data_IF_088462814676
#
_entry.id   IF_088462814676
#
_cell.length_a   1.000
_cell.length_b   1.000
_cell.length_c   1.000
_cell.angle_alpha   90.00
_cell.angle_beta   90.00
_cell.angle_gamma   90.00
#
_symmetry.space_group_name_H-M   'P 1'
#
loop_
_entity.id
_entity.type
_entity.pdbx_description
1 polymer ?
#
# COMPACT_ATOMS: atom_id res chain seq x y z
N UNK A 1 -78.63 66.54 6.74
CA UNK A 1 -77.12 66.31 6.01
C UNK A 1 -75.81 65.90 6.14
N UNK A 2 -75.09 65.46 5.14
CA UNK A 2 -75.89 65.01 3.45
C UNK A 2 -75.09 63.59 3.56
N UNK A 3 -75.43 62.42 2.99
CA UNK A 3 -75.33 61.92 1.26
C UNK A 3 -73.93 62.17 1.08
N UNK A 4 -73.87 61.26 0.15
CA UNK A 4 -72.12 60.90 -0.12
C UNK A 4 -71.95 59.76 -0.87
N UNK A 5 -72.90 58.91 -1.58
CA UNK A 5 -72.37 57.90 -2.37
C UNK A 5 -71.05 57.68 -2.74
N UNK A 6 -70.61 56.45 -1.94
CA UNK A 6 -69.20 56.14 -3.15
C UNK A 6 -69.85 54.58 -3.39
N UNK A 7 -70.08 54.51 -4.84
CA UNK A 7 -70.24 53.37 -5.59
C UNK A 7 -69.18 51.88 -5.58
N UNK A 8 -69.79 51.07 -5.23
CA UNK A 8 -68.59 49.89 -5.20
C UNK A 8 -69.28 49.37 -6.64
N UNK A 9 -67.92 49.24 -7.59
CA UNK A 9 -68.04 48.60 -8.98
C UNK A 9 -68.02 46.56 -8.16
N UNK A 10 -69.47 46.20 -9.44
CA UNK A 10 -69.33 45.13 -9.49
C UNK A 10 -68.18 44.01 -9.07
N UNK A 11 -67.96 42.59 -8.66
CA UNK A 11 -67.57 42.22 -8.70
C UNK A 11 -67.39 41.37 -10.05
N UNK A 12 -67.13 41.51 -11.43
CA UNK A 12 -66.99 40.31 -12.32
C UNK A 12 -66.18 39.02 -12.03
N UNK A 13 -66.95 37.95 -12.21
CA UNK A 13 -66.71 36.17 -11.90
C UNK A 13 -65.66 36.17 -12.45
N UNK A 14 -64.53 36.73 -12.91
CA UNK A 14 -63.53 35.98 -13.51
C UNK A 14 -62.06 36.23 -12.26
N UNK A 15 -62.31 37.36 -11.72
CA UNK A 15 -61.89 37.31 -10.62
C UNK A 15 -61.40 36.62 -9.02
N UNK A 16 -62.86 35.54 -8.59
CA UNK A 16 -62.71 34.84 -7.67
C UNK A 16 -62.34 33.47 -7.92
N UNK A 17 -62.44 32.85 -9.34
CA UNK A 17 -62.10 31.50 -9.93
C UNK A 17 -60.49 31.89 -9.57
N UNK A 18 -60.21 32.81 -10.51
CA UNK A 18 -58.42 33.15 -10.29
C UNK A 18 -57.53 33.09 -8.74
N UNK A 19 -58.69 33.58 -7.74
CA UNK A 19 -58.01 34.04 -6.32
C UNK A 19 -58.31 32.86 -5.60
N UNK A 20 -59.59 31.77 -5.75
CA UNK A 20 -59.61 30.37 -5.74
C UNK A 20 -58.59 29.53 -6.17
N UNK A 21 -58.54 29.47 -6.76
CA UNK A 21 -57.77 28.35 -7.70
C UNK A 21 -56.07 28.80 -7.10
N UNK A 22 -55.52 30.07 -6.95
CA UNK A 22 -54.33 30.04 -6.45
C UNK A 22 -54.04 30.19 -4.48
N UNK A 23 -54.55 30.45 -3.93
CA UNK A 23 -55.35 29.45 -2.76
C UNK A 23 -55.15 28.33 -2.54
N UNK A 24 -55.72 27.65 -3.49
CA UNK A 24 -56.03 25.94 -3.43
C UNK A 24 -54.46 25.47 -3.85
N UNK A 25 -53.81 26.58 -4.23
CA UNK A 25 -52.47 25.85 -4.86
C UNK A 25 -50.88 26.27 -3.58
N UNK A 26 -51.76 27.11 -2.56
CA UNK A 26 -50.94 28.33 -2.07
C UNK A 26 -51.31 26.89 -0.45
N UNK A 27 -52.59 26.39 -0.40
CA UNK A 27 -52.88 25.60 0.66
C UNK A 27 -51.81 24.08 0.23
N UNK A 28 -52.20 23.49 -1.13
CA UNK A 28 -51.23 22.30 -1.11
C UNK A 28 -50.07 22.17 -0.86
N UNK A 29 -49.16 23.66 -1.33
CA UNK A 29 -47.60 23.92 -1.60
C UNK A 29 -47.88 24.00 0.28
N UNK A 30 -48.19 24.24 1.06
CA UNK A 30 -48.19 24.36 2.75
C UNK A 30 -48.37 23.45 3.31
N UNK A 31 -49.01 22.11 2.46
CA UNK A 31 -49.32 20.79 3.13
C UNK A 31 -48.20 20.52 2.92
N UNK A 32 -47.57 20.37 1.37
CA UNK A 32 -46.58 19.20 1.27
C UNK A 32 -45.23 19.74 1.73
N UNK A 33 -44.83 21.25 1.91
CA UNK A 33 -44.13 21.78 2.96
C UNK A 33 -43.94 21.36 4.46
N UNK A 34 -45.70 20.85 4.78
CA UNK A 34 -45.28 21.13 6.42
C UNK A 34 -45.31 19.13 6.07
N UNK A 35 -45.60 18.70 5.41
CA UNK A 35 -45.44 16.98 5.37
C UNK A 35 -43.97 16.96 5.06
N UNK A 36 -43.25 17.89 4.39
CA UNK A 36 -41.95 17.22 4.15
C UNK A 36 -41.13 17.56 5.57
N UNK A 37 -41.47 18.55 6.17
CA UNK A 37 -40.66 18.97 7.62
C UNK A 37 -41.07 18.02 8.46
N UNK A 38 -42.24 17.25 8.45
CA UNK A 38 -42.84 15.98 9.48
C UNK A 38 -41.87 14.78 8.93
N UNK A 39 -41.84 14.00 7.70
CA UNK A 39 -41.26 13.52 7.16
C UNK A 39 -39.52 13.38 7.73
N UNK A 40 -38.81 14.70 7.24
CA UNK A 40 -37.62 15.11 7.73
C UNK A 40 -37.33 14.70 9.21
N UNK A 41 -37.87 14.95 9.99
CA UNK A 41 -37.88 15.29 11.40
C UNK A 41 -38.12 13.79 11.92
N UNK A 42 -39.19 13.45 11.78
CA UNK A 42 -39.22 11.70 11.87
C UNK A 42 -38.38 11.04 11.22
N UNK A 43 -37.05 11.16 9.87
CA UNK A 43 -36.22 10.56 9.25
C UNK A 43 -35.30 10.29 10.51
N UNK A 44 -35.09 12.12 11.13
CA UNK A 44 -33.86 12.46 11.23
C UNK A 44 -33.70 11.93 13.05
N UNK A 45 -34.65 11.90 13.78
CA UNK A 45 -35.10 10.51 14.94
C UNK A 45 -34.96 9.40 14.69
N UNK A 46 -35.65 8.56 13.53
CA UNK A 46 -35.44 7.20 13.12
C UNK A 46 -33.67 6.72 13.17
N UNK A 47 -32.82 8.23 12.76
CA UNK A 47 -31.30 7.67 12.08
C UNK A 47 -30.76 7.89 13.36
N UNK A 48 -31.75 8.68 14.81
CA UNK A 48 -30.73 8.85 15.59
C UNK A 48 -31.13 7.44 16.74
N UNK A 49 -32.18 7.30 16.29
CA UNK A 49 -32.86 6.00 17.37
C UNK A 49 -31.94 4.88 16.70
N UNK A 50 -31.78 5.07 15.46
CA UNK A 50 -31.44 3.29 14.96
C UNK A 50 -30.00 3.28 15.46
N UNK A 51 -29.04 5.00 15.76
CA UNK A 51 -27.66 5.40 15.51
C UNK A 51 -27.77 4.43 17.05
N UNK A 52 -28.36 5.07 18.09
CA UNK A 52 -28.52 4.78 19.60
C UNK A 52 -28.38 3.49 19.79
N UNK A 53 -28.90 2.79 19.13
CA UNK A 53 -29.18 1.23 19.74
C UNK A 53 -28.14 0.43 19.34
N UNK A 54 -27.28 0.68 18.10
CA UNK A 54 -26.17 0.31 17.31
C UNK A 54 -24.28 0.60 18.41
N UNK A 55 -24.67 1.53 18.85
CA UNK A 55 -23.79 2.25 19.97
C UNK A 55 -24.01 1.53 21.03
N UNK A 56 -24.94 1.59 21.02
CA UNK A 56 -25.16 0.66 22.56
C UNK A 56 -24.48 -0.82 22.69
N UNK A 57 -24.85 -1.62 21.56
CA UNK A 57 -24.48 -2.42 20.94
C UNK A 57 -23.07 -3.31 21.31
N UNK A 58 -22.39 -1.70 20.62
CA UNK A 58 -21.04 -1.77 20.80
C UNK A 58 -20.31 -1.24 22.05
N UNK A 59 -21.07 -0.95 22.94
CA UNK A 59 -20.72 -0.55 24.17
C UNK A 59 -20.83 -1.44 24.92
N UNK A 60 -21.49 -2.66 25.14
CA UNK A 60 -21.91 -3.84 25.86
C UNK A 60 -20.60 -5.44 25.51
N UNK A 61 -20.31 -5.06 23.83
CA UNK A 61 -19.30 -6.35 23.11
C UNK A 61 -17.72 -5.52 23.43
N UNK A 62 -17.59 -3.97 23.81
CA UNK A 62 -16.47 -3.87 24.54
C UNK A 62 -16.02 -4.43 25.57
N UNK A 63 -16.42 -4.25 26.91
CA UNK A 63 -16.28 -5.54 27.98
C UNK A 63 -16.18 -6.17 27.73
N UNK A 64 -16.24 -7.85 26.67
CA UNK A 64 -16.48 -8.74 26.53
C UNK A 64 -15.46 -9.00 25.67
N UNK A 65 -15.15 -8.21 24.95
CA UNK A 65 -14.19 -8.71 24.03
C UNK A 65 -12.69 -8.19 24.64
N UNK A 66 -13.04 -6.70 25.66
CA UNK A 66 -11.45 -7.02 26.46
C UNK A 66 -11.30 -7.41 27.59
N UNK A 67 -12.47 -8.21 28.75
CA UNK A 67 -12.55 -9.45 29.25
C UNK A 67 -11.70 -11.29 28.65
N UNK A 68 -11.83 -11.20 27.11
CA UNK A 68 -11.20 -12.32 26.39
C UNK A 68 -9.95 -11.88 26.46
N UNK A 69 -9.96 -10.74 25.64
CA UNK A 69 -8.56 -10.54 25.51
C UNK A 69 -7.57 -10.84 26.50
N UNK A 70 -7.73 -9.98 27.52
CA UNK A 70 -7.31 -10.06 29.00
C UNK A 70 -6.18 -11.43 29.54
N UNK A 71 -7.45 -12.93 29.38
CA UNK A 71 -7.56 -13.89 29.92
C UNK A 71 -6.51 -14.70 29.11
N UNK A 72 -6.47 -14.10 27.52
CA UNK A 72 -5.18 -14.55 27.00
C UNK A 72 -4.03 -13.75 26.82
N UNK A 73 -4.01 -12.50 27.44
CA UNK A 73 -2.97 -11.56 27.97
C UNK A 73 -1.91 -12.50 28.84
N UNK A 74 -3.33 -12.40 30.15
CA UNK A 74 -2.41 -13.26 31.13
C UNK A 74 -1.95 -14.32 31.19
N UNK A 75 -2.62 -15.71 30.71
CA UNK A 75 -1.99 -16.53 30.31
C UNK A 75 -1.06 -16.80 29.48
N UNK A 76 -0.74 -15.77 28.68
CA UNK A 76 0.95 -15.63 28.03
C UNK A 76 1.52 -14.52 28.84
N UNK A 77 1.24 -13.80 29.44
CA UNK A 77 2.59 -13.45 30.60
C UNK A 77 2.76 -13.89 31.82
N UNK A 78 2.18 -15.07 32.11
CA UNK A 78 2.07 -15.96 33.00
C UNK A 78 3.37 -16.99 32.76
N UNK A 79 3.01 -17.24 31.24
CA UNK A 79 3.71 -18.39 30.78
C UNK A 79 5.53 -17.76 30.04
N UNK A 80 5.56 -16.58 30.03
CA UNK A 80 6.40 -15.91 29.72
C UNK A 80 7.27 -15.71 30.77
N UNK A 81 6.71 -15.43 31.96
CA UNK A 81 6.78 -15.39 33.32
C UNK A 81 7.67 -16.49 33.86
N UNK A 82 7.31 -17.61 33.58
CA UNK A 82 7.53 -18.98 34.39
C UNK A 82 8.73 -19.30 33.13
N UNK A 83 8.62 -19.16 32.03
CA UNK A 83 10.17 -19.47 31.07
C UNK A 83 11.05 -18.53 31.54
N UNK A 84 10.90 -17.17 31.49
CA UNK A 84 11.84 -16.23 32.40
C UNK A 84 12.31 -16.78 33.85
N UNK A 85 11.52 -17.79 34.77
CA UNK A 85 12.40 -18.16 35.57
C UNK A 85 13.30 -19.65 35.48
N UNK A 86 12.69 -20.20 34.40
CA UNK A 86 13.41 -21.12 33.75
C UNK A 86 14.89 -20.56 33.21
N UNK A 87 14.75 -19.87 32.82
CA UNK A 87 15.97 -19.69 32.03
C UNK A 87 17.07 -18.72 32.80
N UNK A 88 16.23 -18.28 34.36
CA UNK A 88 17.49 -17.98 35.57
C UNK A 88 18.02 -19.10 35.95
N UNK A 89 17.42 -20.77 35.83
CA UNK A 89 18.10 -21.66 36.05
C UNK A 89 18.97 -22.04 35.25
N UNK A 90 18.90 -21.79 33.73
CA UNK A 90 20.15 -22.23 33.05
C UNK A 90 20.28 -20.64 32.01
N UNK A 91 21.21 -20.13 32.83
CA UNK A 91 21.42 -18.64 32.15
C UNK A 91 22.46 -19.06 30.83
N UNK A 92 23.37 -19.99 30.89
CA UNK A 92 23.88 -20.44 29.62
C UNK A 92 23.38 -20.62 28.38
N UNK A 93 22.02 -21.32 28.47
CA UNK A 93 21.17 -22.33 27.98
C UNK A 93 20.64 -20.82 26.99
N UNK A 94 20.02 -19.89 28.08
CA UNK A 94 19.29 -19.38 27.55
C UNK A 94 19.79 -17.79 25.92
N UNK A 95 21.31 -17.35 27.19
CA UNK A 95 21.74 -16.70 26.61
C UNK A 95 22.00 -16.90 25.11
N UNK A 96 22.27 -18.04 24.95
CA UNK A 96 22.67 -18.64 23.61
C UNK A 96 21.53 -18.65 22.45
N UNK A 97 20.00 -18.93 23.62
CA UNK A 97 18.35 -18.96 22.73
C UNK A 97 18.25 -17.31 22.62
N UNK A 98 18.40 -16.37 22.95
CA UNK A 98 18.25 -15.32 23.00
C UNK A 98 19.07 -14.36 22.03
N UNK A 99 20.37 -14.63 22.21
CA UNK A 99 20.87 -14.18 20.79
C UNK A 99 20.54 -14.63 19.50
N UNK A 100 20.82 -16.27 19.13
CA UNK A 100 20.03 -16.40 17.91
C UNK A 100 18.58 -15.91 18.06
N UNK A 101 17.41 -15.89 18.64
CA UNK A 101 16.52 -15.30 18.13
C UNK A 101 16.65 -13.69 18.43
N UNK A 102 17.51 -13.18 18.84
CA UNK A 102 17.76 -11.68 18.67
C UNK A 102 18.31 -11.21 17.69
N UNK A 103 19.37 -11.92 16.73
CA UNK A 103 19.92 -12.47 15.44
C UNK A 103 18.80 -12.59 14.46
N UNK A 104 17.97 -13.21 14.63
CA UNK A 104 16.72 -13.77 13.59
C UNK A 104 15.71 -12.37 13.39
N UNK A 105 15.38 -11.93 14.78
CA UNK A 105 14.14 -10.95 14.72
C UNK A 105 14.82 -9.31 14.12
N UNK A 106 16.29 -9.17 14.40
CA UNK A 106 16.81 -7.95 13.82
C UNK A 106 16.81 -7.98 12.31
N UNK A 107 16.33 -6.89 11.70
CA UNK A 107 16.15 -6.92 10.08
C UNK A 107 17.69 -7.09 9.77
N UNK A 108 18.56 -6.43 10.01
CA UNK A 108 20.02 -6.18 9.95
C UNK A 108 20.78 -7.70 9.71
N UNK A 109 20.93 -7.97 10.60
CA UNK A 109 21.44 -9.65 10.64
C UNK A 109 21.07 -10.39 9.95
N UNK A 110 19.40 -10.46 10.12
CA UNK A 110 18.74 -11.61 9.13
C UNK A 110 19.06 -11.68 7.90
N UNK A 111 18.95 -10.24 7.51
CA UNK A 111 19.60 -9.87 5.33
C UNK A 111 20.82 -10.55 5.40
N UNK A 112 21.82 -10.55 6.08
CA UNK A 112 23.02 -10.26 6.19
C UNK A 112 23.00 -11.65 6.41
N UNK A 113 22.71 -12.89 7.24
CA UNK A 113 23.01 -14.42 7.58
C UNK A 113 21.86 -14.88 6.01
N UNK A 114 21.13 -14.88 5.61
CA UNK A 114 20.27 -14.95 4.61
C UNK A 114 21.16 -14.35 2.98
N UNK A 115 21.85 -13.24 3.00
CA UNK A 115 22.52 -13.05 2.05
C UNK A 115 24.06 -14.31 2.02
N UNK A 116 24.28 -14.18 3.21
CA UNK A 116 26.08 -15.32 3.62
C UNK A 116 25.87 -16.20 3.35
N UNK A 117 24.67 -17.31 4.03
CA UNK A 117 24.44 -18.59 4.22
C UNK A 117 23.34 -19.32 2.81
N UNK A 118 22.11 -18.88 2.73
CA UNK A 118 21.46 -19.06 1.26
C UNK A 118 22.53 -19.29 -0.07
N UNK A 119 23.29 -18.23 0.05
CA UNK A 119 24.30 -17.42 -1.28
C UNK A 119 25.36 -18.70 -1.74
N UNK A 120 25.64 -19.05 -0.61
CA UNK A 120 26.32 -20.57 -0.51
C UNK A 120 25.78 -21.76 -0.43
N UNK A 121 24.62 -21.99 -0.73
CA UNK A 121 24.02 -23.28 -1.15
C UNK A 121 23.39 -22.66 -2.86
N UNK A 122 24.26 -22.51 -3.83
CA UNK A 122 23.91 -22.50 -4.89
C UNK A 122 25.02 -23.83 -5.52
N UNK A 123 24.07 -24.54 -6.40
CA UNK A 123 23.97 -26.23 -6.29
C UNK A 123 25.31 -25.71 -7.05
N UNK A 124 26.40 -27.32 -6.65
CA UNK A 124 27.73 -27.27 -7.76
C UNK A 124 27.27 -27.15 -9.29
N UNK A 125 26.10 -27.79 -9.87
CA UNK A 125 25.65 -27.23 -10.94
C UNK A 125 25.44 -25.66 -11.52
N UNK A 126 25.21 -24.90 -10.56
CA UNK A 126 25.15 -23.36 -10.68
C UNK A 126 26.91 -22.83 -11.02
N UNK A 127 27.44 -23.02 -10.31
CA UNK A 127 28.94 -23.11 -9.89
C UNK A 127 29.66 -23.54 -11.05
N UNK A 128 29.56 -24.62 -11.95
CA UNK A 128 29.68 -25.61 -12.72
C UNK A 128 29.55 -24.61 -14.31
N UNK A 129 28.45 -24.50 -14.15
CA UNK A 129 27.71 -23.52 -15.57
C UNK A 129 28.37 -22.42 -15.69
N UNK A 130 28.48 -21.75 -14.26
CA UNK A 130 29.04 -19.98 -14.18
C UNK A 130 30.78 -20.46 -15.05
N UNK A 131 31.44 -21.00 -14.27
CA UNK A 131 32.58 -21.41 -14.64
C UNK A 131 32.79 -21.56 -16.19
N UNK A 132 32.29 -23.07 -17.26
CA UNK A 132 31.75 -23.13 -18.35
C UNK A 132 31.33 -22.15 -19.11
N UNK A 133 30.41 -20.44 -18.45
CA UNK A 133 30.62 -19.64 -19.16
C UNK A 133 31.65 -18.65 -19.46
N UNK A 134 32.14 -18.51 -18.34
CA UNK A 134 33.49 -17.65 -18.14
C UNK A 134 34.70 -18.44 -19.31
N UNK A 135 35.06 -19.80 -19.38
CA UNK A 135 36.00 -20.46 -20.01
C UNK A 135 35.16 -20.38 -21.12
N UNK A 136 34.10 -20.20 -21.85
CA UNK A 136 34.05 -20.20 -23.27
C UNK A 136 33.82 -18.54 -23.89
N UNK A 137 33.12 -17.48 -22.80
CA UNK A 137 33.76 -16.33 -23.23
C UNK A 137 35.06 -15.59 -23.29
N UNK A 138 35.91 -16.54 -22.30
CA UNK A 138 37.86 -16.43 -22.50
C UNK A 138 38.22 -17.56 -24.04
N UNK A 139 37.23 -17.95 -24.15
CA UNK A 139 38.12 -18.69 -25.57
C UNK A 139 37.33 -17.53 -26.85
N UNK A 140 36.65 -17.39 -26.59
CA UNK A 140 35.95 -16.20 -27.53
C UNK A 140 36.76 -15.00 -27.94
N UNK A 141 37.38 -14.29 -26.34
CA UNK A 141 38.43 -13.14 -26.15
C UNK A 141 39.65 -13.58 -26.76
N UNK A 142 40.62 -14.30 -26.75
CA UNK A 142 41.64 -15.33 -26.91
C UNK A 142 41.69 -15.36 -28.51
N UNK A 143 40.39 -15.71 -28.93
CA UNK A 143 40.54 -16.01 -30.55
C UNK A 143 40.86 -14.66 -31.25
N UNK A 144 40.13 -13.17 -31.16
CA UNK A 144 39.99 -12.39 -31.73
C UNK A 144 41.02 -11.88 -30.92
N UNK A 145 41.81 -12.08 -30.15
CA UNK A 145 43.25 -11.39 -29.76
C UNK A 145 44.32 -11.63 -30.88
N UNK A 146 43.56 -13.47 -31.41
CA UNK A 146 44.54 -14.39 -32.07
C UNK A 146 44.94 -13.72 -33.52
N UNK A 147 43.11 -13.44 -33.94
CA UNK A 147 43.46 -12.61 -35.15
C UNK A 147 44.06 -11.55 -35.24
N UNK A 148 43.39 -10.95 -34.48
CA UNK A 148 44.14 -9.12 -34.32
C UNK A 148 45.64 -9.34 -34.01
N UNK A 149 46.15 -10.07 -33.79
CA UNK A 149 47.59 -10.61 -33.41
C UNK A 149 48.01 -10.60 -34.46
N UNK A 150 47.63 -11.57 -35.62
CA UNK A 150 48.16 -12.09 -36.76
C UNK A 150 47.85 -10.55 -38.00
N UNK A 151 46.81 -10.13 -38.06
CA UNK A 151 46.95 -8.69 -38.56
C UNK A 151 48.22 -8.19 -38.43
N UNK A 152 48.41 -7.24 -37.03
CA UNK A 152 49.13 -6.40 -37.14
C UNK A 152 50.73 -7.02 -37.05
N UNK A 153 51.16 -8.10 -37.07
CA UNK A 153 52.30 -8.85 -37.56
C UNK A 153 51.84 -8.67 -38.92
N UNK A 154 51.22 -9.54 -40.06
CA UNK A 154 51.50 -9.12 -41.38
C UNK A 154 52.06 -7.70 -41.71
N UNK A 155 50.80 -6.42 -41.28
CA UNK A 155 51.27 -5.02 -41.24
C UNK A 155 52.20 -4.84 -40.83
N UNK A 156 52.75 -5.43 -40.00
CA UNK A 156 54.77 -5.13 -39.10
C UNK A 156 55.27 -5.30 -40.44
N UNK A 157 55.00 -6.69 -40.81
CA UNK A 157 56.08 -7.27 -41.81
C UNK A 157 56.37 -6.51 -43.28
N UNK A 158 54.85 -6.18 -43.72
CA UNK A 158 54.75 -5.25 -44.56
C UNK A 158 55.00 -4.00 -44.41
N UNK A 159 55.41 -3.19 -43.29
CA UNK A 159 56.23 -1.89 -42.78
C UNK A 159 57.70 -2.17 -43.18
N UNK A 160 58.02 -3.32 -42.46
CA UNK A 160 59.34 -3.47 -42.26
C UNK A 160 59.95 -3.55 -43.84
N UNK A 161 59.30 -4.23 -44.95
CA UNK A 161 59.90 -4.38 -46.07
C UNK A 161 59.72 -3.65 -46.81
N UNK A 162 58.69 -2.28 -46.54
CA UNK A 162 58.41 -1.11 -47.08
C UNK A 162 59.61 -0.09 -46.74
N UNK A 163 60.46 -0.22 -45.27
CA UNK A 163 61.00 0.31 -45.00
C UNK A 163 62.78 -0.05 -46.01
N UNK A 164 63.19 -0.95 -45.60
CA UNK A 164 64.07 -1.73 -46.11
C UNK A 164 64.33 -1.34 -47.26
N UNK A 165 63.50 -1.74 -48.48
CA UNK A 165 63.20 -0.94 -50.41
C UNK A 165 63.68 0.57 -50.07
N UNK A 166 63.38 1.05 -49.09
CA UNK A 166 63.20 2.59 -48.99
C UNK A 166 64.62 3.14 -48.73
N UNK A 167 65.42 1.85 -47.50
CA UNK A 167 66.32 2.63 -47.41
C UNK A 167 67.46 2.45 -48.28
N UNK A 168 67.47 0.65 -49.34
CA UNK A 168 68.25 0.53 -50.04
C UNK A 168 67.93 1.37 -51.49
N UNK A 169 67.27 1.99 -51.76
CA UNK A 169 66.70 3.26 -52.83
C UNK A 169 67.72 4.26 -52.35
N UNK A 170 67.58 4.74 -50.92
CA UNK A 170 68.15 6.02 -50.20
C UNK A 170 70.22 5.77 -50.13
N UNK A 171 70.42 4.39 -50.67
CA UNK A 171 72.06 4.47 -50.54
C UNK A 171 72.19 4.14 -51.98
#
# INVERSE_FOLDING_TARGET
MGAGEEQQPEPTLENVTTASSISAIAEDLQRTVVQSKDSAIRSARSLQEASSSHIRSFQDFVPRATSQFKTYEDAFFRKLTDELKIAREHPAATIGVAVTAGLLIMRGPRRFLFRHTLGRFQTEEASFLKAEKHVKELNLSVDLMKNESKKLLERAALAEKDMKYGHNELM
#
